data_IF_272539426630
#
_entry.id   IF_272539426630
#
_cell.length_a   1.000
_cell.length_b   1.000
_cell.length_c   1.000
_cell.angle_alpha   90.00
_cell.angle_beta   90.00
_cell.angle_gamma   90.00
#
_symmetry.space_group_name_H-M   'P 1'
#
loop_
_entity.id
_entity.type
_entity.pdbx_description
1 polymer ?
#
# COMPACT_ATOMS: atom_id res chain seq x y z
N UNK A 1 -45.99 42.00 -50.16
CA UNK A 1 -47.01 40.78 -49.87
C UNK A 1 -46.66 39.38 -50.50
N UNK A 2 -46.84 38.56 -49.70
CA UNK A 2 -46.97 36.85 -49.71
C UNK A 2 -46.23 36.54 -50.68
N UNK A 3 -45.36 35.85 -49.76
CA UNK A 3 -44.94 34.13 -49.70
C UNK A 3 -45.36 33.31 -50.80
N UNK A 4 -44.42 32.50 -51.54
CA UNK A 4 -44.81 31.45 -52.79
C UNK A 4 -43.91 30.43 -52.21
N UNK A 5 -44.31 28.92 -51.92
CA UNK A 5 -43.77 27.65 -51.67
C UNK A 5 -43.26 27.01 -52.11
N UNK A 6 -42.07 26.06 -51.66
CA UNK A 6 -41.66 24.73 -52.39
C UNK A 6 -40.54 24.71 -53.43
N UNK A 7 -39.32 24.66 -52.94
CA UNK A 7 -38.78 23.11 -53.50
C UNK A 7 -37.46 22.88 -53.08
N UNK A 8 -37.36 21.71 -52.17
CA UNK A 8 -36.60 20.64 -52.36
C UNK A 8 -34.91 20.94 -51.28
N UNK A 9 -34.45 20.27 -50.25
CA UNK A 9 -33.82 19.56 -50.26
C UNK A 9 -33.95 18.21 -49.53
N UNK A 10 -33.73 16.94 -49.74
CA UNK A 10 -33.69 15.87 -49.06
C UNK A 10 -33.03 15.23 -48.58
N UNK A 11 -33.65 14.20 -47.80
CA UNK A 11 -32.74 13.06 -47.17
C UNK A 11 -32.32 13.62 -46.26
N UNK A 12 -32.21 12.56 -45.00
CA UNK A 12 -30.92 12.25 -44.07
C UNK A 12 -31.67 11.92 -42.48
N UNK A 13 -32.64 12.27 -42.13
CA UNK A 13 -32.88 11.83 -40.35
C UNK A 13 -33.73 11.09 -40.46
N UNK A 14 -35.54 10.81 -41.22
CA UNK A 14 -36.13 10.81 -41.03
C UNK A 14 -36.02 9.00 -41.11
N UNK A 15 -35.06 8.11 -41.27
CA UNK A 15 -35.10 6.89 -41.43
C UNK A 15 -34.03 6.26 -40.38
N UNK A 16 -34.14 6.60 -39.20
CA UNK A 16 -33.01 5.71 -38.01
C UNK A 16 -34.09 5.09 -37.33
N UNK A 17 -35.17 5.76 -36.63
CA UNK A 17 -36.28 5.75 -35.19
C UNK A 17 -37.20 4.95 -35.10
N UNK A 18 -37.55 3.55 -36.47
CA UNK A 18 -38.60 2.80 -36.39
C UNK A 18 -38.11 1.54 -36.37
N UNK A 19 -37.33 1.35 -34.96
CA UNK A 19 -37.76 -0.36 -34.42
C UNK A 19 -37.38 -0.65 -33.39
N UNK A 20 -37.78 -0.09 -32.05
CA UNK A 20 -37.80 -0.46 -31.38
C UNK A 20 -38.89 -0.63 -30.40
N UNK A 21 -39.91 -1.52 -30.91
CA UNK A 21 -40.86 -2.20 -30.18
C UNK A 21 -40.63 -1.97 -28.15
N UNK A 22 -41.96 -1.29 -28.52
CA UNK A 22 -42.22 -0.61 -26.61
C UNK A 22 -42.47 -2.43 -25.67
N UNK A 23 -41.01 -2.53 -25.89
CA UNK A 23 -40.94 -3.53 -24.77
C UNK A 23 -41.13 -2.91 -23.07
N UNK A 24 -41.81 -3.40 -22.37
CA UNK A 24 -41.96 -2.55 -21.28
C UNK A 24 -41.09 -2.46 -20.27
N UNK A 25 -40.43 -1.17 -20.28
CA UNK A 25 -39.55 -0.42 -19.37
C UNK A 25 -39.01 -1.81 -18.08
N UNK A 26 -40.45 -1.67 -17.62
CA UNK A 26 -40.42 -2.84 -16.28
C UNK A 26 -39.91 -4.08 -16.57
N UNK A 27 -39.56 -4.70 -17.79
CA UNK A 27 -38.76 -6.17 -18.02
C UNK A 27 -37.45 -5.95 -18.22
N UNK A 28 -37.05 -4.49 -18.42
CA UNK A 28 -35.44 -4.79 -18.83
C UNK A 28 -35.07 -4.57 -17.94
N UNK A 29 -36.20 -3.98 -16.60
CA UNK A 29 -35.52 -3.66 -15.17
C UNK A 29 -35.25 -4.60 -14.50
N UNK A 30 -35.97 -5.27 -14.68
CA UNK A 30 -36.13 -7.06 -13.68
C UNK A 30 -34.96 -7.82 -14.38
N UNK A 31 -34.90 -7.95 -15.73
CA UNK A 31 -33.92 -8.71 -16.38
C UNK A 31 -32.47 -8.08 -15.73
N UNK A 32 -32.44 -6.79 -15.67
CA UNK A 32 -30.85 -6.39 -15.22
C UNK A 32 -31.07 -6.40 -13.53
N UNK A 33 -32.15 -6.48 -13.09
CA UNK A 33 -31.71 -7.02 -11.24
C UNK A 33 -31.41 -8.40 -11.34
N UNK A 34 -32.34 -9.55 -11.94
CA UNK A 34 -31.35 -10.83 -12.05
C UNK A 34 -30.19 -10.63 -12.56
N UNK A 35 -29.67 -10.11 -13.06
CA UNK A 35 -28.70 -10.05 -14.08
C UNK A 35 -27.41 -9.83 -12.36
N UNK A 36 -27.83 -9.12 -11.88
CA UNK A 36 -26.87 -8.42 -10.53
C UNK A 36 -27.24 -9.43 -9.42
N UNK A 37 -28.36 -10.10 -8.87
CA UNK A 37 -28.53 -10.70 -8.27
C UNK A 37 -27.99 -12.09 -8.09
N UNK A 38 -27.57 -12.69 -9.47
CA UNK A 38 -26.95 -14.10 -9.74
C UNK A 38 -25.86 -13.82 -10.62
N UNK A 39 -25.07 -12.18 -10.11
CA UNK A 39 -23.71 -12.77 -10.23
C UNK A 39 -22.69 -13.47 -9.63
N UNK A 40 -21.57 -14.09 -10.23
CA UNK A 40 -20.73 -15.06 -9.43
C UNK A 40 -20.42 -14.48 -8.80
N UNK A 41 -20.78 -14.93 -7.19
CA UNK A 41 -19.23 -14.40 -5.81
C UNK A 41 -18.62 -15.65 -5.76
N UNK A 42 -17.35 -15.08 -7.24
CA UNK A 42 -16.18 -15.31 -7.48
C UNK A 42 -15.56 -14.57 -7.11
N UNK A 43 -15.37 -14.32 -6.21
CA UNK A 43 -13.59 -13.47 -5.12
C UNK A 43 -12.46 -14.47 -5.32
N UNK A 44 -11.98 -14.58 -6.54
CA UNK A 44 -10.93 -15.20 -6.77
C UNK A 44 -9.66 -14.50 -6.04
N UNK A 45 -9.26 -14.65 -4.98
CA UNK A 45 -8.28 -14.60 -4.33
C UNK A 45 -6.87 -14.84 -5.63
N UNK A 46 -6.33 -14.19 -6.04
CA UNK A 46 -5.08 -14.66 -6.95
C UNK A 46 -4.46 -15.15 -6.17
N UNK A 47 -3.73 -16.43 -6.90
CA UNK A 47 -3.41 -17.15 -5.95
C UNK A 47 -1.56 -17.11 -6.18
N UNK A 48 -0.95 -17.22 -5.23
CA UNK A 48 0.49 -16.67 -5.19
C UNK A 48 0.86 -16.93 -6.71
N UNK A 49 1.83 -16.00 -7.03
CA UNK A 49 3.12 -16.47 -8.89
C UNK A 49 3.51 -17.88 -8.37
N UNK A 50 3.13 -18.57 -8.90
CA UNK A 50 4.08 -20.02 -9.38
C UNK A 50 5.21 -19.40 -9.89
N UNK A 51 6.51 -19.29 -9.94
CA UNK A 51 6.98 -19.37 -10.70
C UNK A 51 7.74 -20.46 -11.24
N UNK A 52 6.84 -21.47 -12.57
CA UNK A 52 6.57 -22.11 -13.43
C UNK A 52 8.53 -22.73 -13.72
N UNK A 53 8.48 -24.12 -13.41
CA UNK A 53 9.63 -24.63 -13.10
C UNK A 53 10.33 -25.04 -14.27
N UNK A 54 9.99 -24.44 -15.81
CA UNK A 54 10.06 -24.82 -16.74
C UNK A 54 11.77 -24.21 -16.82
N UNK A 55 11.82 -22.93 -16.12
CA UNK A 55 13.23 -22.01 -16.59
C UNK A 55 14.42 -23.03 -15.36
N UNK A 56 13.61 -23.74 -14.36
CA UNK A 56 14.72 -24.34 -13.13
C UNK A 56 14.54 -25.81 -13.26
N UNK A 57 14.47 -26.09 -14.58
CA UNK A 57 15.19 -27.85 -15.25
C UNK A 57 15.92 -28.18 -14.82
N UNK A 58 16.93 -28.12 -14.01
CA UNK A 58 18.35 -28.55 -13.91
C UNK A 58 17.90 -29.34 -12.14
N UNK A 59 17.93 -31.08 -12.25
CA UNK A 59 17.93 -31.75 -11.41
C UNK A 59 17.80 -31.58 -9.83
N UNK A 60 17.28 -31.34 -9.09
CA UNK A 60 17.01 -31.25 -7.64
C UNK A 60 16.70 -30.01 -7.08
N UNK A 61 16.23 -29.20 -7.13
CA UNK A 61 16.36 -27.96 -6.33
C UNK A 61 16.56 -28.39 -4.95
N UNK A 62 17.20 -27.19 -4.81
CA UNK A 62 17.85 -27.12 -2.95
C UNK A 62 16.67 -26.88 -2.64
N UNK A 63 16.75 -27.50 -0.97
CA UNK A 63 15.55 -27.04 -0.24
C UNK A 63 15.81 -24.80 0.22
N UNK A 64 16.85 -24.63 0.28
CA UNK A 64 17.45 -23.37 0.40
C UNK A 64 16.21 -22.24 -0.65
N UNK A 65 15.72 -22.69 -1.83
CA UNK A 65 15.58 -21.78 -3.09
C UNK A 65 13.73 -21.74 -2.56
N UNK A 66 13.20 -22.75 -2.28
CA UNK A 66 12.07 -22.56 -1.63
C UNK A 66 11.12 -21.36 -0.88
N UNK A 67 11.86 -20.63 0.05
CA UNK A 67 11.27 -19.45 0.62
C UNK A 67 10.95 -18.21 -0.68
N UNK A 68 11.75 -18.04 -1.89
CA UNK A 68 11.65 -17.52 -2.49
C UNK A 68 10.84 -17.29 -3.58
N UNK A 69 9.78 -18.21 -3.74
CA UNK A 69 8.02 -18.35 -4.01
C UNK A 69 7.64 -17.52 -3.58
N UNK A 70 7.45 -17.30 -2.36
CA UNK A 70 6.53 -16.77 -1.74
C UNK A 70 6.64 -15.04 -2.24
N UNK A 71 5.15 -14.55 -2.50
CA UNK A 71 5.22 -13.13 -2.14
C UNK A 71 5.90 -12.66 -1.01
N UNK A 72 6.60 -11.34 -1.15
CA UNK A 72 7.19 -10.44 -0.31
C UNK A 72 8.28 -11.02 0.68
N UNK A 73 8.29 -12.26 0.68
CA UNK A 73 10.16 -13.04 1.44
C UNK A 73 11.07 -12.53 0.86
N UNK A 74 12.09 -11.99 1.55
CA UNK A 74 13.82 -11.32 1.31
C UNK A 74 14.60 -12.33 2.10
N UNK A 75 15.49 -12.62 1.46
CA UNK A 75 16.35 -13.37 2.03
C UNK A 75 17.11 -12.70 3.15
N UNK A 76 17.16 -13.20 4.16
CA UNK A 76 18.50 -12.69 5.65
C UNK A 76 19.55 -12.28 4.61
N UNK A 77 19.82 -10.88 5.28
CA UNK A 77 21.17 -10.70 4.98
C UNK A 77 21.07 -9.20 5.08
N UNK A 78 22.16 -8.15 4.69
CA UNK A 78 22.68 -6.74 4.68
C UNK A 78 21.93 -6.02 3.56
N UNK A 79 21.11 -5.24 3.33
CA UNK A 79 20.64 -4.64 2.25
C UNK A 79 21.10 -3.12 2.59
N UNK A 80 21.11 -1.80 0.89
CA UNK A 80 20.88 -0.31 1.18
C UNK A 80 19.55 -0.71 0.75
N UNK A 81 19.04 0.16 1.84
CA UNK A 81 17.49 0.76 1.42
C UNK A 81 17.30 2.18 1.53
N UNK A 82 16.79 2.76 1.06
CA UNK A 82 16.05 4.26 1.47
C UNK A 82 14.99 3.98 2.11
N UNK A 83 14.82 4.38 3.09
CA UNK A 83 13.42 4.74 4.31
C UNK A 83 12.69 5.66 3.93
N UNK A 84 11.15 5.32 3.97
CA UNK A 84 9.85 6.10 3.87
C UNK A 84 9.12 5.62 5.05
N UNK A 85 8.65 6.80 5.55
CA UNK A 85 7.43 6.29 6.81
C UNK A 85 6.36 6.85 6.05
N UNK A 86 5.31 6.30 6.04
CA UNK A 86 3.91 6.77 4.93
C UNK A 86 4.19 7.44 4.00
N UNK A 87 5.27 6.89 2.88
CA UNK A 87 5.66 7.57 2.27
C UNK A 87 6.25 8.86 1.69
N UNK A 88 6.97 9.10 2.74
CA UNK A 88 7.94 10.14 3.35
C UNK A 88 9.68 9.81 3.34
N UNK A 89 10.18 10.04 2.94
CA UNK A 89 11.52 9.94 2.93
C UNK A 89 12.21 10.37 4.10
N UNK A 90 12.50 9.53 4.71
CA UNK A 90 13.46 9.69 6.18
C UNK A 90 14.44 9.53 6.05
N UNK A 91 14.87 8.68 5.39
CA UNK A 91 16.84 8.70 4.93
C UNK A 91 17.00 7.85 3.87
N UNK A 92 18.26 7.99 3.15
CA UNK A 92 18.23 8.06 1.47
C UNK A 92 19.39 6.60 1.58
N UNK A 93 20.22 6.47 2.52
CA UNK A 93 20.92 4.76 1.93
C UNK A 93 21.00 4.31 3.60
N UNK A 94 20.62 3.70 3.98
CA UNK A 94 20.83 3.05 5.37
C UNK A 94 21.26 1.25 4.57
N UNK A 95 21.76 0.69 6.06
CA UNK A 95 21.70 -0.96 5.88
C UNK A 95 20.90 -1.36 6.68
N UNK A 96 19.80 -2.32 6.38
CA UNK A 96 19.04 -2.73 6.98
C UNK A 96 19.10 -4.28 7.24
N UNK A 97 19.44 -4.70 8.25
CA UNK A 97 19.43 -6.28 7.95
C UNK A 97 18.40 -7.13 8.57
N UNK A 98 18.27 -8.03 7.20
CA UNK A 98 17.34 -8.78 7.52
C UNK A 98 17.22 -10.04 8.44
N UNK A 99 16.59 -10.24 9.46
CA UNK A 99 16.53 -11.90 10.17
C UNK A 99 15.52 -12.48 9.75
N UNK A 100 15.95 -13.74 10.02
CA UNK A 100 14.58 -14.93 10.41
C UNK A 100 14.32 -14.43 11.55
N UNK A 101 12.42 -15.12 11.58
CA UNK A 101 11.57 -15.11 12.73
C UNK A 101 12.19 -16.23 13.53
N UNK A 102 12.08 -16.19 14.70
CA UNK A 102 12.07 -17.77 15.71
C UNK A 102 10.75 -18.26 15.50
N UNK A 103 9.63 -17.54 15.10
CA UNK A 103 8.70 -18.35 15.56
C UNK A 103 7.86 -19.07 13.85
N UNK A 104 8.61 -18.03 13.07
CA UNK A 104 8.27 -18.83 11.55
C UNK A 104 9.43 -18.19 10.84
N UNK A 105 10.26 -19.80 10.41
CA UNK A 105 11.50 -19.55 9.96
C UNK A 105 11.51 -19.34 8.58
N UNK A 106 10.27 -19.20 7.53
CA UNK A 106 9.72 -18.95 6.62
C UNK A 106 9.72 -17.51 6.41
N UNK A 107 9.20 -16.59 7.32
CA UNK A 107 9.40 -15.40 7.12
C UNK A 107 10.40 -14.41 7.73
N UNK A 108 10.84 -13.02 7.19
CA UNK A 108 12.10 -12.37 7.74
C UNK A 108 11.29 -11.16 7.53
N UNK A 109 11.98 -10.12 8.74
CA UNK A 109 11.44 -9.03 9.01
C UNK A 109 13.06 -8.29 8.90
N UNK A 110 12.93 -6.83 8.54
CA UNK A 110 13.84 -5.90 8.52
C UNK A 110 13.95 -5.33 9.94
N UNK A 111 14.82 -5.38 10.73
CA UNK A 111 15.84 -4.78 11.67
C UNK A 111 15.87 -3.29 11.80
N UNK A 112 15.03 -2.44 12.50
CA UNK A 112 14.96 -0.86 12.64
C UNK A 112 15.29 -1.15 13.94
N UNK A 113 16.43 0.27 13.97
CA UNK A 113 17.28 0.08 14.95
C UNK A 113 16.47 1.31 15.83
N UNK A 114 16.96 1.59 17.09
CA UNK A 114 16.72 2.51 18.24
C UNK A 114 16.80 3.78 17.21
N UNK A 115 17.84 4.34 16.82
CA UNK A 115 17.81 5.14 15.73
C UNK A 115 17.05 5.57 14.77
N UNK A 116 16.59 4.44 13.66
CA UNK A 116 15.41 4.61 13.35
C UNK A 116 14.14 4.50 13.61
N UNK A 117 13.93 4.01 14.26
CA UNK A 117 12.53 3.94 15.29
C UNK A 117 12.47 5.22 15.96
N UNK A 118 13.37 6.44 16.07
CA UNK A 118 13.41 7.40 16.64
C UNK A 118 12.91 8.54 15.36
N UNK A 119 13.45 8.15 14.27
CA UNK A 119 12.83 8.68 13.32
C UNK A 119 11.50 8.58 12.45
N UNK A 120 10.95 8.13 13.03
CA UNK A 120 9.67 7.66 12.60
C UNK A 120 8.55 8.24 12.92
N UNK A 121 9.00 9.22 14.20
CA UNK A 121 7.67 9.78 14.89
C UNK A 121 6.93 9.42 15.47
N UNK A 122 7.16 8.19 16.55
CA UNK A 122 6.10 7.54 17.19
C UNK A 122 5.80 8.54 18.46
N UNK A 123 4.79 8.34 18.59
CA UNK A 123 4.15 8.86 19.87
C UNK A 123 5.54 8.10 21.52
N UNK A 124 6.17 9.00 22.20
CA UNK A 124 7.06 9.14 23.40
C UNK A 124 6.65 7.77 23.77
N UNK A 125 5.21 8.05 24.63
CA UNK A 125 3.96 6.89 25.10
C UNK A 125 4.28 4.98 24.65
N UNK A 126 4.43 4.89 23.33
CA UNK A 126 4.58 3.87 22.67
C UNK A 126 6.10 3.44 22.31
N UNK A 127 6.81 4.36 22.03
CA UNK A 127 8.22 4.20 21.94
C UNK A 127 8.86 3.42 23.28
N UNK A 128 8.61 3.98 24.39
CA UNK A 128 9.16 3.83 25.85
C UNK A 128 8.46 2.40 26.05
N UNK A 129 7.61 1.55 25.59
CA UNK A 129 7.03 0.21 25.77
C UNK A 129 7.67 -0.46 24.71
N UNK A 130 8.55 -0.48 23.57
CA UNK A 130 9.04 -0.95 22.50
C UNK A 130 10.15 -2.10 23.32
N UNK A 131 10.11 -3.26 22.83
CA UNK A 131 11.33 -4.24 23.36
C UNK A 131 12.36 -4.65 22.41
N UNK A 132 13.73 -4.51 22.32
CA UNK A 132 14.84 -4.81 21.50
C UNK A 132 15.20 -6.15 21.99
N UNK A 133 15.56 -6.82 20.84
CA UNK A 133 15.84 -7.95 20.82
C UNK A 133 17.66 -7.81 20.12
N UNK A 134 18.65 -8.96 20.19
CA UNK A 134 19.61 -8.89 19.30
C UNK A 134 20.81 -7.78 20.18
N UNK A 135 20.58 -7.74 21.40
CA UNK A 135 21.60 -6.77 22.51
C UNK A 135 21.36 -5.54 22.05
N UNK A 136 19.48 -4.98 21.90
CA UNK A 136 19.24 -3.62 22.02
C UNK A 136 19.23 -3.08 20.67
N UNK A 137 19.80 -3.61 19.51
CA UNK A 137 19.55 -3.12 17.76
C UNK A 137 18.74 -3.16 17.48
N UNK A 138 17.56 -3.87 17.65
CA UNK A 138 16.33 -3.92 16.88
C UNK A 138 15.26 -3.98 17.62
N UNK A 139 14.60 -3.73 16.57
CA UNK A 139 12.81 -3.67 17.27
C UNK A 139 12.24 -5.38 16.99
N UNK A 140 12.05 -6.02 18.08
CA UNK A 140 11.05 -7.14 17.57
C UNK A 140 10.14 -6.92 16.94
N UNK A 141 9.69 -7.63 16.23
CA UNK A 141 8.60 -7.50 15.25
C UNK A 141 7.59 -7.82 15.92
N UNK A 142 6.39 -7.42 15.12
CA UNK A 142 4.69 -7.66 15.87
C UNK A 142 4.38 -7.22 17.11
N UNK A 143 5.08 -5.84 17.36
CA UNK A 143 4.83 -4.88 18.81
C UNK A 143 3.72 -4.30 18.40
N UNK A 144 3.45 -3.95 17.68
CA UNK A 144 2.85 -2.60 17.37
C UNK A 144 1.34 -2.92 16.19
N UNK A 145 0.58 -2.79 16.80
CA UNK A 145 -0.99 -3.07 16.00
C UNK A 145 -1.00 -1.77 15.24
N UNK A 146 -1.05 -1.87 13.67
CA UNK A 146 -0.98 -0.83 12.70
C UNK A 146 0.30 0.02 12.69
N UNK A 147 1.37 -0.93 12.51
CA UNK A 147 2.78 -0.70 11.94
C UNK A 147 3.08 -2.06 10.92
N UNK A 148 3.33 -1.30 9.95
CA UNK A 148 3.65 -2.52 9.14
C UNK A 148 5.13 -2.16 7.79
N UNK A 149 5.53 -3.12 7.55
CA UNK A 149 6.87 -3.21 6.91
C UNK A 149 6.63 -3.37 5.25
N UNK A 150 7.06 -2.59 4.76
CA UNK A 150 6.97 -3.16 2.90
C UNK A 150 8.34 -3.08 2.48
N UNK A 151 8.82 -3.77 1.80
CA UNK A 151 10.00 -3.48 1.04
C UNK A 151 10.00 -4.07 -0.26
N UNK A 152 10.74 -3.46 -1.13
CA UNK A 152 10.65 -2.87 -2.66
C UNK A 152 12.47 -2.99 -3.00
N UNK A 153 12.85 -4.33 -2.78
CA UNK A 153 13.97 -4.76 -3.89
C UNK A 153 14.72 -3.98 -4.40
N UNK A 154 13.32 -3.86 -5.67
CA UNK A 154 13.72 -3.31 -6.82
C UNK A 154 14.09 -2.18 -6.75
N UNK A 155 13.46 -0.99 -6.03
CA UNK A 155 13.04 0.35 -5.94
C UNK A 155 14.21 0.47 -4.68
N UNK A 156 15.33 -0.60 -4.27
CA UNK A 156 15.78 -0.04 -2.85
C UNK A 156 15.40 0.39 -1.58
N UNK A 157 14.14 0.35 -1.56
CA UNK A 157 13.12 0.63 -0.51
C UNK A 157 12.44 0.05 0.64
N UNK A 158 12.95 0.97 1.92
CA UNK A 158 11.88 0.31 3.04
C UNK A 158 10.64 1.21 3.02
N UNK A 159 9.29 0.83 3.70
CA UNK A 159 8.17 1.53 3.48
C UNK A 159 7.87 1.44 4.89
N UNK A 160 8.28 1.90 5.88
CA UNK A 160 7.24 1.62 6.56
C UNK A 160 6.05 2.67 7.13
N UNK A 161 4.28 1.66 6.98
CA UNK A 161 3.09 2.18 7.48
C UNK A 161 2.93 2.31 8.41
N UNK A 162 2.38 3.73 9.23
CA UNK A 162 2.55 3.82 10.44
C UNK A 162 0.85 4.34 10.61
N UNK A 163 -0.38 3.82 10.84
CA UNK A 163 -1.84 4.23 11.41
C UNK A 163 -1.91 5.61 12.63
N UNK A 164 -2.87 6.25 12.11
CA UNK A 164 -2.81 7.61 13.03
C UNK A 164 -2.69 7.58 14.41
N UNK A 165 -3.48 6.01 15.19
CA UNK A 165 -3.45 6.34 16.15
C UNK A 165 -2.48 6.21 17.42
N UNK A 166 -1.12 5.88 16.67
CA UNK A 166 0.04 5.35 17.09
C UNK A 166 1.31 6.76 16.75
N UNK A 167 1.06 7.14 15.30
CA UNK A 167 1.95 8.58 14.98
C UNK A 167 2.01 9.59 15.69
N UNK A 168 2.69 10.07 15.75
CA UNK A 168 2.67 11.88 15.77
C UNK A 168 2.43 12.79 14.67
N UNK A 169 1.43 13.78 14.96
CA UNK A 169 1.02 14.27 14.42
C UNK A 169 2.20 15.65 14.18
N UNK A 170 2.81 16.05 14.67
CA UNK A 170 3.88 17.18 14.47
C UNK A 170 4.85 16.40 13.23
N UNK A 171 5.26 15.78 12.91
CA UNK A 171 6.41 15.54 12.17
C UNK A 171 5.90 15.06 10.32
N UNK A 172 4.49 15.48 10.30
CA UNK A 172 3.68 15.90 9.19
C UNK A 172 4.32 16.72 8.35
N UNK A 173 5.11 17.62 8.94
CA UNK A 173 5.15 19.07 8.13
C UNK A 173 6.73 18.85 7.51
N UNK A 174 7.52 18.07 7.93
CA UNK A 174 8.94 18.42 6.95
C UNK A 174 9.62 19.31 8.12
N UNK A 175 9.26 19.35 9.60
CA UNK A 175 9.83 20.81 9.95
C UNK A 175 10.96 19.46 11.08
N UNK A 176 12.22 19.59 10.30
CA UNK A 176 12.89 19.27 11.02
C UNK A 176 13.26 19.97 12.28
N UNK A 177 13.05 19.77 13.91
CA UNK A 177 13.04 20.56 14.95
C UNK A 177 14.47 19.91 15.70
N UNK A 178 15.35 21.31 15.14
CA UNK A 178 16.20 21.07 16.28
C UNK A 178 16.09 20.70 17.39
N UNK A 179 16.97 19.74 18.38
CA UNK A 179 17.03 19.13 19.36
C UNK A 179 17.55 20.22 20.39
N UNK A 180 16.69 20.86 21.56
CA UNK A 180 17.64 21.83 22.42
C UNK A 180 16.52 22.88 22.18
N UNK A 181 15.66 23.28 22.52
CA UNK A 181 14.41 24.08 23.25
C UNK A 181 14.15 23.62 24.59
N UNK A 182 14.48 24.10 25.55
CA UNK A 182 14.54 23.99 26.91
C UNK A 182 13.59 25.79 26.96
N UNK A 183 12.39 25.55 26.85
CA UNK A 183 11.48 26.21 27.69
C UNK A 183 11.06 27.36 27.07
N UNK A 184 10.06 28.41 26.14
CA UNK A 184 10.01 29.73 26.29
C UNK A 184 8.18 29.55 26.80
N UNK A 185 7.22 30.32 27.53
CA UNK A 185 6.09 30.29 27.47
C UNK A 185 5.54 30.23 26.08
N UNK A 186 4.34 30.04 26.38
CA UNK A 186 2.64 29.93 25.22
C UNK A 186 2.62 31.67 24.84
N UNK A 187 2.75 32.28 23.82
CA UNK A 187 2.61 33.47 23.14
C UNK A 187 1.37 32.91 22.77
N UNK A 188 0.29 33.43 22.78
CA UNK A 188 -1.26 33.40 22.48
C UNK A 188 -1.19 34.49 20.83
N UNK A 189 -1.68 33.52 19.85
CA UNK A 189 -2.00 34.06 18.86
C UNK A 189 -3.88 34.78 18.69
N UNK A 190 -4.01 35.40 19.25
CA UNK A 190 -5.08 36.06 18.96
C UNK A 190 -5.39 36.77 17.54
N UNK A 191 -6.21 36.20 16.94
CA UNK A 191 -7.11 36.57 15.02
C UNK A 191 -7.54 37.68 15.52
N UNK A 192 -7.13 38.75 14.33
CA UNK A 192 -7.33 39.95 14.20
C UNK A 192 -8.00 39.46 12.28
#
# INVERSE_FOLDING_TARGET
>A
MLKVKNRLYISGIDCLMAHYKKFRLSTLAAVVGIVLAVGPENSYAEAPFNLIPDFLMLKMMPAWISPFFRKGYIMPGSYHLQVLVNQSQIAQDNIITYSVDNDDPDNTYPCLSPELVSLLGLKPEIADKMIWINAGQCLQPDQLEGMETQTDLSQSTLTVIIRRPIWNTAMKSGIHLPAGMKGFPACYLTTR
#
